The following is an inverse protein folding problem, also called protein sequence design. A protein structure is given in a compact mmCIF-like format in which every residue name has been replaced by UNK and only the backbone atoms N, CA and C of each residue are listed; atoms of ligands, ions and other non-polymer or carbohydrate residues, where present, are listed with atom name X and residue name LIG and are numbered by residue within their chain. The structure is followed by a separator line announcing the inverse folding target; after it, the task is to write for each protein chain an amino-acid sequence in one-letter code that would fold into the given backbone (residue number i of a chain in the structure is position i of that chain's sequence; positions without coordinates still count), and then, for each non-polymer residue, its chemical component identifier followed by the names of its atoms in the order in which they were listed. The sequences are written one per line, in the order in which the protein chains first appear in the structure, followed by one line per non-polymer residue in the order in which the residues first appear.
data_IF_317072385071
#
_entry.id   IF_317072385071
#
_cell.length_a   1.000
_cell.length_b   1.000
_cell.length_c   1.000
_cell.angle_alpha   90.00
_cell.angle_beta   90.00
_cell.angle_gamma   90.00
#
_symmetry.space_group_name_H-M   'P 1'
#
loop_
_entity.id
_entity.type
_entity.pdbx_description
1 polymer ?
#
# COMPACT_ATOMS: atom_id res chain seq x y z
N UNK A 1 5.31 4.72 -5.88
CA UNK A 1 4.88 5.22 -6.70
C UNK A 1 3.50 5.51 -6.84
N UNK A 2 2.81 5.49 -7.82
CA UNK A 2 1.40 6.37 -7.89
C UNK A 2 0.52 5.21 -8.43
N UNK A 3 -0.29 5.11 -7.84
CA UNK A 3 -1.41 3.66 -8.79
C UNK A 3 -2.37 5.22 -9.04
N UNK A 4 -2.79 4.66 -10.64
CA UNK A 4 -3.42 5.47 -11.02
C UNK A 4 -4.77 5.05 -11.38
N UNK A 5 -5.97 5.72 -11.64
CA UNK A 5 -7.31 4.85 -11.85
C UNK A 5 -7.27 4.84 -13.61
N UNK A 6 -8.05 3.24 -13.64
CA UNK A 6 -8.31 3.43 -14.77
C UNK A 6 -10.08 3.37 -15.54
N UNK A 7 -9.85 4.20 -16.54
CA UNK A 7 -11.25 4.29 -17.21
C UNK A 7 -11.66 3.13 -17.61
N UNK A 8 -12.98 2.38 -17.23
CA UNK A 8 -13.15 1.49 -17.52
C UNK A 8 -14.13 1.48 -18.70
N UNK A 9 -14.55 3.17 -19.54
CA UNK A 9 -15.17 3.15 -20.86
C UNK A 9 -14.26 3.29 -21.72
N UNK A 10 -13.09 3.61 -21.31
CA UNK A 10 -12.06 4.39 -22.25
C UNK A 10 -11.04 3.29 -22.62
N UNK A 11 -11.22 2.27 -22.07
CA UNK A 11 -10.20 1.86 -21.61
C UNK A 11 -8.20 1.81 -21.45
N UNK A 12 -8.37 3.47 -20.88
CA UNK A 12 -7.49 3.83 -20.38
C UNK A 12 -6.96 4.50 -19.08
N UNK A 13 -5.50 4.59 -19.00
CA UNK A 13 -4.91 4.87 -17.57
C UNK A 13 -5.46 6.30 -17.64
N UNK A 14 -5.77 7.03 -16.33
CA UNK A 14 -6.32 8.19 -16.30
C UNK A 14 -4.77 8.86 -15.72
N UNK A 15 -5.16 10.35 -15.46
CA UNK A 15 -3.63 10.86 -14.95
C UNK A 15 -3.88 10.98 -13.01
N UNK A 16 -5.60 10.43 -12.79
CA UNK A 16 -5.78 10.48 -11.48
C UNK A 16 -5.35 9.12 -10.51
N UNK A 17 -4.60 9.91 -9.57
CA UNK A 17 -4.04 8.84 -8.73
C UNK A 17 -5.13 8.83 -7.63
N UNK A 18 -5.14 7.06 -7.43
CA UNK A 18 -6.25 6.67 -6.51
C UNK A 18 -5.80 5.84 -5.03
N UNK A 19 -4.00 5.83 -5.21
CA UNK A 19 -3.77 5.33 -4.26
C UNK A 19 -1.97 5.52 -4.60
N UNK A 20 -1.71 5.04 -3.22
CA UNK A 20 0.15 5.70 -3.13
C UNK A 20 0.78 4.22 -3.24
N UNK A 21 1.61 3.44 -3.92
CA UNK A 21 2.40 1.91 -3.03
C UNK A 21 3.69 2.33 -2.92
N UNK A 22 3.88 2.14 -1.81
CA UNK A 22 4.97 2.01 -0.30
C UNK A 22 5.87 1.13 -0.19
N UNK A 23 7.04 1.03 0.03
CA UNK A 23 7.79 -0.04 0.00
C UNK A 23 8.52 -0.06 1.87
N UNK A 24 8.12 -0.98 2.66
CA UNK A 24 8.49 -0.69 4.28
C UNK A 24 9.00 -1.75 4.17
N UNK A 25 9.93 -1.69 5.70
CA UNK A 25 10.61 -2.46 6.20
C UNK A 25 9.38 -3.24 7.21
N UNK A 26 9.13 -4.61 7.19
CA UNK A 26 8.49 -5.20 8.63
C UNK A 26 9.35 -5.42 9.87
N UNK A 27 8.84 -5.53 10.77
CA UNK A 27 9.36 -5.75 11.91
C UNK A 27 8.90 -7.08 11.99
N UNK A 28 7.73 -7.54 11.93
CA UNK A 28 6.92 -8.25 12.09
C UNK A 28 7.12 -9.78 11.05
N UNK A 29 7.61 -9.36 9.83
CA UNK A 29 8.05 -10.27 8.62
C UNK A 29 9.17 -10.50 8.77
N UNK A 30 10.51 -9.90 9.08
CA UNK A 30 11.80 -9.80 8.83
C UNK A 30 12.03 -9.25 7.94
N UNK A 31 11.32 -8.78 6.72
CA UNK A 31 11.72 -8.47 5.42
C UNK A 31 10.31 -7.30 4.80
N UNK A 32 11.20 -6.79 3.65
CA UNK A 32 10.24 -5.33 3.08
C UNK A 32 8.87 -6.06 2.91
N UNK A 33 7.84 -4.99 2.61
CA UNK A 33 6.75 -5.33 2.05
C UNK A 33 6.35 -3.79 1.23
N UNK A 34 5.44 -4.05 0.33
CA UNK A 34 4.66 -3.41 -0.63
C UNK A 34 3.27 -3.37 0.13
N UNK A 35 2.97 -2.38 0.09
CA UNK A 35 1.82 -1.46 0.71
C UNK A 35 1.13 -0.52 -0.55
N UNK A 36 -0.60 -1.14 -0.62
CA UNK A 36 -1.16 0.24 -1.22
C UNK A 36 -2.03 1.10 -0.16
N UNK A 37 -1.57 2.25 0.05
CA UNK A 37 -2.32 3.18 0.71
C UNK A 37 -3.28 4.20 -0.02
N UNK A 38 -4.44 4.09 0.24
CA UNK A 38 -5.96 4.71 -0.53
C UNK A 38 -5.32 5.98 0.23
N UNK A 39 -4.80 6.75 -0.45
CA UNK A 39 -4.25 7.94 -0.48
C UNK A 39 -3.83 8.46 -1.67
N UNK A 40 -3.99 10.32 -2.17
CA UNK A 40 -3.57 10.22 -3.30
C UNK A 40 -1.89 11.32 -3.33
N UNK A 41 -1.64 11.34 -1.76
CA UNK A 41 -0.76 12.57 -1.90
C UNK A 41 0.13 11.47 -0.55
N UNK A 42 1.59 12.36 -0.70
CA UNK A 42 2.71 10.94 0.16
C UNK A 42 2.15 11.85 2.14
N UNK A 43 2.27 11.20 2.49
CA UNK A 43 2.78 10.71 3.82
C UNK A 43 3.27 11.64 4.30
N UNK A 44 3.59 12.86 4.97
CA UNK A 44 4.66 13.46 5.92
C UNK A 44 5.22 13.04 6.69
N UNK A 45 5.61 12.04 6.54
CA UNK A 45 6.83 10.95 7.71
C UNK A 45 8.12 11.38 7.31
N UNK A 46 8.53 10.94 8.70
CA UNK A 46 10.38 11.24 8.74
C UNK A 46 10.79 10.15 8.51
N UNK A 47 12.24 9.62 7.24
CA UNK A 47 12.43 8.82 6.85
C UNK A 47 12.84 7.47 7.87
N UNK A 48 12.87 6.60 8.09
CA UNK A 48 12.85 5.63 8.78
C UNK A 48 11.95 5.62 10.25
N UNK A 49 11.28 6.57 10.45
CA UNK A 49 9.95 6.68 11.48
C UNK A 49 9.59 5.16 11.29
N UNK A 50 8.90 5.08 12.28
CA UNK A 50 8.60 3.40 12.77
C UNK A 50 6.80 4.36 12.89
N UNK A 51 5.86 3.04 11.87
CA UNK A 51 5.06 3.31 11.69
C UNK A 51 4.00 2.50 11.60
N UNK A 52 2.48 2.47 12.21
CA UNK A 52 1.53 1.76 11.91
C UNK A 52 0.66 1.89 11.00
N UNK A 53 0.04 0.93 10.33
CA UNK A 53 -1.65 1.13 9.70
C UNK A 53 -2.04 1.24 9.94
N UNK A 54 -3.24 1.75 9.59
CA UNK A 54 -4.87 2.56 9.46
C UNK A 54 -5.76 0.81 8.65
N UNK A 55 -6.36 0.18 9.68
CA UNK A 55 -7.51 -0.84 8.75
C UNK A 55 -6.50 -1.46 7.81
N UNK A 56 -5.25 -2.26 7.90
CA UNK A 56 -4.73 -3.16 7.00
C UNK A 56 -5.46 -4.28 6.39
N UNK A 57 -5.56 -4.54 5.38
CA UNK A 57 -5.81 -5.43 4.93
C UNK A 57 -5.38 -6.39 4.04
N UNK A 58 -5.40 -7.32 4.62
CA UNK A 58 -4.46 -8.68 3.73
C UNK A 58 -5.00 -9.34 2.76
N UNK A 59 -4.42 -9.18 1.51
CA UNK A 59 -5.27 -9.31 0.43
C UNK A 59 -4.46 -10.37 -0.56
N UNK A 60 -3.83 -11.97 -0.37
CA UNK A 60 -2.49 -11.93 -0.95
C UNK A 60 -2.82 -12.73 -2.11
N UNK A 61 -4.06 -12.89 -2.44
CA UNK A 61 -4.47 -13.59 -3.81
C UNK A 61 -5.53 -12.28 -4.88
N UNK A 62 -5.22 -12.11 -6.19
CA UNK A 62 -5.95 -11.45 -7.06
C UNK A 62 -6.13 -12.60 -8.30
N UNK A 63 -7.59 -13.04 -8.49
CA UNK A 63 -8.19 -13.38 -9.54
C UNK A 63 -7.61 -12.85 -10.72
N UNK A 64 -6.89 -13.63 -11.99
CA UNK A 64 -6.71 -13.81 -13.08
C UNK A 64 -6.95 -15.17 -13.67
N UNK A 65 -8.00 -14.81 -14.60
CA UNK A 65 -8.66 -15.60 -15.05
C UNK A 65 -9.59 -16.27 -14.33
N UNK A 66 -8.82 -17.85 -13.81
CA UNK A 66 -9.88 -18.85 -13.14
C UNK A 66 -9.01 -19.24 -12.11
N UNK A 67 -7.41 -19.20 -11.69
CA UNK A 67 -6.46 -19.29 -10.90
C UNK A 67 -6.23 -18.08 -9.79
N UNK A 68 -6.53 -18.03 -8.87
CA UNK A 68 -5.77 -17.43 -7.55
C UNK A 68 -4.05 -17.04 -7.99
N UNK A 69 -3.94 -15.98 -7.94
CA UNK A 69 -2.35 -15.76 -7.97
C UNK A 69 -1.97 -15.01 -7.11
N UNK A 70 -1.02 -15.09 -6.42
CA UNK A 70 -0.10 -15.17 -5.48
C UNK A 70 0.65 -13.53 -5.30
N UNK A 71 0.13 -12.65 -4.84
CA UNK A 71 0.79 -11.06 -5.30
C UNK A 71 1.22 -10.44 -4.09
N UNK A 72 1.31 -10.83 -2.50
CA UNK A 72 1.01 -10.72 -1.58
C UNK A 72 1.47 -8.77 -1.16
N UNK A 73 0.01 -8.76 -1.53
CA UNK A 73 -0.65 -7.13 -1.20
C UNK A 73 -1.50 -6.96 -0.59
N UNK A 74 -0.50 -5.95 0.69
CA UNK A 74 -1.31 -4.97 1.86
C UNK A 74 -1.92 -3.90 0.89
N UNK A 75 -3.27 -3.56 1.68
CA UNK A 75 -3.83 -2.91 1.30
C UNK A 75 -4.27 -1.51 3.26
N UNK A 76 -4.25 -0.17 3.20
CA UNK A 76 -4.61 0.32 4.08
C UNK A 76 -5.32 1.15 4.00
N UNK A 77 -6.30 2.41 5.21
CA UNK A 77 -6.89 3.61 4.74
C UNK A 77 -5.80 4.61 5.17
N UNK A 78 -4.57 4.23 5.88
CA UNK A 78 -4.15 5.30 6.78
C UNK A 78 -2.63 5.07 6.85
N UNK A 79 -1.92 5.85 7.44
CA UNK A 79 -0.31 5.66 7.45
C UNK A 79 -0.12 6.41 8.95
N UNK A 80 0.30 6.18 9.82
CA UNK A 80 0.80 7.24 11.27
C UNK A 80 2.23 6.92 11.88
N UNK A 81 2.96 7.70 11.77
CA UNK A 81 4.34 8.00 12.93
C UNK A 81 3.74 7.73 14.13
N UNK A 82 4.02 6.61 15.16
CA UNK A 82 4.31 6.06 16.37
C UNK A 82 6.01 6.62 16.94
N UNK A 83 5.62 7.49 18.16
CA UNK A 83 6.65 7.44 19.07
C UNK A 83 7.32 6.18 19.34
N UNK A 84 8.55 6.21 19.25
CA UNK A 84 9.45 4.80 19.38
C UNK A 84 9.13 4.57 20.87
N UNK A 85 8.24 4.36 21.53
CA UNK A 85 8.89 3.89 22.69
C UNK A 85 9.29 2.51 22.80
N UNK A 86 10.56 2.36 23.20
CA UNK A 86 11.79 1.20 22.96
C UNK A 86 12.19 0.32 21.99
N UNK A 87 13.34 0.69 21.31
CA UNK A 87 14.13 -0.13 20.77
C UNK A 87 15.50 -0.36 21.76
#
# INVERSE_FOLDING_TARGET
DNCYRYDKDNKKKTEEVEALKLHLGSMKLGNSVDIRLEATELPKIEPYAVVELEEPVYAPYVQRGNFPVLVEKITCKGIHSVPNKNM
#
